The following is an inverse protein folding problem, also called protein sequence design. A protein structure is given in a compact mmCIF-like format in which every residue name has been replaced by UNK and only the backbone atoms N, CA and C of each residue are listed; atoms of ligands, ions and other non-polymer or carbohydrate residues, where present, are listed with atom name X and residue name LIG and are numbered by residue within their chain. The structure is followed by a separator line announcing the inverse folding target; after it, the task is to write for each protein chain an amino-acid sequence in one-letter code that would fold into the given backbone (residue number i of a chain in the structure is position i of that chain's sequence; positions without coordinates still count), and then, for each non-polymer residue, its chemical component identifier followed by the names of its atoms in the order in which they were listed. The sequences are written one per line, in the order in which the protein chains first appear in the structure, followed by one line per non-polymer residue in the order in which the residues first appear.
data_IF_752568926193
#
_entry.id   IF_752568926193
#
_cell.length_a   1.000
_cell.length_b   1.000
_cell.length_c   1.000
_cell.angle_alpha   90.00
_cell.angle_beta   90.00
_cell.angle_gamma   90.00
#
_symmetry.space_group_name_H-M   'P 1'
#
loop_
_entity.id
_entity.type
_entity.pdbx_description
1 polymer ?
#
# COMPACT_ATOMS: atom_id res chain seq x y z
N UNK A 1 -25.93 1.33 10.05
CA UNK A 1 -24.97 2.33 9.82
C UNK A 1 -23.25 1.80 9.84
N UNK A 2 -22.98 0.34 10.37
CA UNK A 2 -21.26 -0.33 10.22
C UNK A 2 -21.27 -0.60 8.54
N UNK A 3 -21.91 -0.57 7.88
CA UNK A 3 -22.16 -0.95 6.08
C UNK A 3 -21.89 0.40 5.47
N UNK A 4 -22.01 1.49 6.10
CA UNK A 4 -21.50 2.62 5.30
C UNK A 4 -19.94 3.10 6.01
N UNK A 5 -19.87 2.59 7.15
CA UNK A 5 -18.21 3.07 7.69
C UNK A 5 -17.24 2.15 6.85
N UNK A 6 -17.57 1.23 6.49
CA UNK A 6 -16.66 0.49 6.17
C UNK A 6 -16.82 0.50 4.58
N UNK A 7 -17.36 0.52 3.78
CA UNK A 7 -17.50 1.25 2.24
C UNK A 7 -16.73 2.64 2.61
N UNK A 8 -16.33 3.64 3.55
CA UNK A 8 -15.82 4.71 3.67
C UNK A 8 -14.34 4.34 3.77
N UNK A 9 -14.15 3.81 4.68
CA UNK A 9 -12.35 3.00 4.89
C UNK A 9 -12.02 2.18 3.98
N UNK A 10 -12.97 1.43 2.96
CA UNK A 10 -12.32 1.17 1.74
C UNK A 10 -11.81 2.15 0.10
N UNK A 11 -13.07 2.95 0.43
CA UNK A 11 -12.77 4.47 -0.51
C UNK A 11 -11.69 5.06 -0.12
N UNK A 12 -11.08 5.09 1.39
CA UNK A 12 -10.52 6.30 1.43
C UNK A 12 -9.15 5.43 1.42
N UNK A 13 -8.97 4.06 1.30
CA UNK A 13 -7.90 3.43 1.42
C UNK A 13 -7.05 3.68 -0.18
N UNK A 14 -8.27 3.13 -0.89
CA UNK A 14 -7.98 2.87 -2.13
C UNK A 14 -7.39 4.70 -2.67
N UNK A 15 -8.40 5.33 -2.30
CA UNK A 15 -7.45 7.15 -2.80
C UNK A 15 -6.09 7.08 -2.75
N UNK A 16 -5.91 6.83 -1.26
CA UNK A 16 -4.87 7.08 -1.02
C UNK A 16 -3.56 6.28 -1.70
N UNK A 17 -3.91 5.20 -2.18
CA UNK A 17 -3.14 4.17 -2.79
C UNK A 17 -2.96 4.48 -3.96
N UNK A 18 -4.04 5.08 -4.95
CA UNK A 18 -4.16 5.62 -6.21
C UNK A 18 -3.47 6.87 -6.36
N UNK A 19 -3.85 8.10 -5.07
CA UNK A 19 -2.94 9.18 -4.96
C UNK A 19 -1.39 9.09 -4.78
N UNK A 20 -0.76 7.94 -4.24
CA UNK A 20 0.51 7.44 -3.93
C UNK A 20 0.92 6.74 -5.39
N UNK A 21 0.58 6.42 -5.67
CA UNK A 21 0.44 5.32 -7.23
C UNK A 21 0.80 6.44 -8.39
N UNK A 22 0.02 7.27 -8.14
CA UNK A 22 0.31 8.33 -9.52
C UNK A 22 1.38 9.96 -9.27
N UNK A 23 1.60 9.95 -7.84
CA UNK A 23 2.86 10.44 -7.65
C UNK A 23 4.19 10.04 -7.33
N UNK A 24 4.23 8.39 -7.80
CA UNK A 24 5.29 7.67 -7.42
C UNK A 24 5.37 7.82 -9.57
N UNK A 25 4.80 7.62 -10.41
CA UNK A 25 4.84 7.99 -11.47
C UNK A 25 5.08 9.12 -11.83
N UNK A 26 4.34 10.18 -11.75
CA UNK A 26 4.52 11.49 -11.93
C UNK A 26 6.14 11.80 -11.37
N UNK A 27 6.94 10.93 -10.29
CA UNK A 27 8.26 11.41 -9.54
C UNK A 27 9.16 11.00 -10.64
N UNK A 28 8.58 9.96 -11.46
CA UNK A 28 9.90 9.07 -12.79
C UNK A 28 9.71 10.24 -13.59
N UNK A 29 8.57 10.73 -14.25
CA UNK A 29 8.49 11.61 -15.38
C UNK A 29 9.44 13.15 -14.72
N UNK A 30 9.04 13.36 -13.85
CA UNK A 30 10.34 14.64 -13.23
C UNK A 30 11.34 13.99 -13.79
N UNK A 31 11.62 12.98 -13.35
CA UNK A 31 13.27 12.32 -13.06
C UNK A 31 13.73 12.66 -14.82
N UNK A 32 12.54 11.86 -15.33
CA UNK A 32 12.73 11.51 -16.73
C UNK A 32 13.42 13.24 -17.53
N UNK A 33 12.66 14.39 -17.05
CA UNK A 33 12.78 15.49 -17.73
C UNK A 33 14.07 16.02 -17.27
N UNK A 34 14.38 15.89 -16.24
CA UNK A 34 15.61 16.63 -15.60
C UNK A 34 17.10 16.25 -16.04
N UNK A 35 17.15 15.02 -16.76
CA UNK A 35 17.94 13.86 -17.35
C UNK A 35 18.04 14.57 -18.74
N UNK A 36 16.88 15.04 -19.79
CA UNK A 36 17.14 15.18 -21.23
C UNK A 36 17.78 16.06 -21.80
N UNK A 37 17.77 17.23 -20.69
CA UNK A 37 18.21 18.53 -20.44
C UNK A 37 19.62 18.35 -20.44
N UNK A 38 20.09 17.28 -19.48
CA UNK A 38 21.27 17.30 -18.98
C UNK A 38 22.40 16.68 -19.79
N UNK A 39 21.80 15.16 -20.83
CA UNK A 39 22.48 14.78 -21.97
C UNK A 39 23.57 15.69 -22.91
N UNK A 40 23.88 16.90 -22.56
CA UNK A 40 24.65 18.11 -23.43
C UNK A 40 25.38 18.06 -22.89
N UNK A 41 25.55 17.99 -21.46
CA UNK A 41 27.06 18.66 -20.77
C UNK A 41 26.99 17.67 -19.58
N UNK A 42 27.79 16.86 -19.56
CA UNK A 42 28.89 16.09 -18.18
C UNK A 42 27.42 15.24 -17.64
N UNK A 43 27.76 13.82 -17.48
CA UNK A 43 26.73 12.64 -16.59
C UNK A 43 27.04 13.15 -15.54
N UNK A 44 26.74 13.86 -14.90
CA UNK A 44 26.50 14.30 -13.26
C UNK A 44 25.29 14.82 -12.98
N UNK A 45 24.56 13.66 -12.55
CA UNK A 45 23.45 14.09 -12.12
C UNK A 45 22.95 14.70 -10.59
N UNK A 46 21.93 15.84 -11.22
CA UNK A 46 22.19 16.35 -9.80
C UNK A 46 20.23 16.05 -9.47
N UNK A 47 20.48 16.76 -8.28
CA UNK A 47 19.34 16.21 -7.58
C UNK A 47 17.91 16.58 -8.32
N UNK A 48 17.17 15.95 -8.96
CA UNK A 48 15.96 16.93 -9.32
C UNK A 48 15.20 16.85 -8.29
N UNK A 49 14.94 17.80 -7.22
CA UNK A 49 14.36 17.88 -5.78
C UNK A 49 12.90 17.77 -5.94
N UNK A 50 12.66 18.07 -7.13
CA UNK A 50 10.98 17.76 -7.52
C UNK A 50 10.22 16.24 -7.47
N UNK A 51 11.52 15.17 -8.26
CA UNK A 51 11.40 13.78 -8.31
C UNK A 51 11.70 13.17 -6.87
N UNK A 52 12.76 13.92 -5.94
CA UNK A 52 12.61 13.42 -4.10
C UNK A 52 11.02 13.54 -3.99
N UNK A 53 10.81 14.74 -3.86
CA UNK A 53 10.16 15.25 -2.86
C UNK A 53 8.41 14.67 -3.17
N UNK A 54 8.34 13.87 -4.59
CA UNK A 54 6.70 13.45 -5.40
C UNK A 54 7.28 11.88 -4.69
N UNK A 55 8.30 11.21 -4.67
CA UNK A 55 8.46 10.15 -4.44
C UNK A 55 8.66 10.09 -2.77
N UNK A 56 8.77 10.55 -2.01
CA UNK A 56 8.79 11.04 -0.58
C UNK A 56 7.34 10.98 -0.33
N UNK A 57 6.69 11.51 -0.54
CA UNK A 57 5.40 11.87 -0.41
C UNK A 57 4.55 10.67 -1.08
N UNK A 58 4.72 10.15 -2.06
CA UNK A 58 4.20 8.27 -2.57
C UNK A 58 4.57 7.54 -1.52
N UNK A 59 5.96 7.56 -0.91
CA UNK A 59 6.28 6.70 0.07
C UNK A 59 5.68 6.67 1.87
N UNK A 60 5.21 8.26 1.99
CA UNK A 60 4.34 8.22 2.91
C UNK A 60 3.27 8.31 3.06
N UNK A 61 2.13 8.60 2.13
CA UNK A 61 1.01 7.94 2.05
C UNK A 61 0.61 6.58 1.47
N UNK A 62 1.53 5.91 1.29
CA UNK A 62 1.71 4.59 1.14
C UNK A 62 1.67 3.62 2.58
N UNK A 63 2.89 4.27 3.28
CA UNK A 63 2.73 4.23 4.29
C UNK A 63 1.24 3.93 6.07
N UNK A 64 0.70 5.56 5.31
CA UNK A 64 0.04 6.00 6.22
C UNK A 64 -1.44 5.12 5.63
N UNK A 65 -1.67 4.46 4.34
CA UNK A 65 -2.61 3.90 3.82
C UNK A 65 -2.50 2.68 4.16
N UNK A 66 -1.34 1.99 4.74
CA UNK A 66 -1.22 0.64 5.17
C UNK A 66 -1.62 0.67 6.82
N UNK A 67 -1.31 1.69 7.39
CA UNK A 67 -1.26 1.64 9.25
C UNK A 67 -3.09 1.78 8.89
N UNK A 68 -3.47 2.70 8.26
CA UNK A 68 -4.94 3.30 8.32
C UNK A 68 -5.59 1.76 8.37
N UNK A 69 -5.43 1.01 7.13
CA UNK A 69 -6.39 -0.10 6.89
C UNK A 69 -5.69 -1.37 8.03
N UNK A 70 -4.84 -1.23 8.81
CA UNK A 70 -4.78 -2.39 9.59
C UNK A 70 -5.42 -1.57 11.19
N UNK A 71 -5.42 -0.85 11.64
CA UNK A 71 -5.84 0.11 12.38
C UNK A 71 -7.34 -0.15 12.64
N UNK A 72 -7.83 -0.05 11.07
CA UNK A 72 -9.07 -0.53 11.21
C UNK A 72 -9.83 -1.51 10.59
N UNK A 73 -9.53 -2.27 10.23
CA UNK A 73 -9.30 -4.13 9.73
C UNK A 73 -8.84 -4.81 11.07
N UNK A 74 -8.60 -4.30 11.84
CA UNK A 74 -7.63 -4.91 13.20
C UNK A 74 -7.21 -6.30 13.29
N UNK A 75 -6.48 -6.51 14.03
CA UNK A 75 -5.36 -7.72 14.35
C UNK A 75 -5.59 -8.84 13.82
N UNK A 76 -5.55 -9.57 13.01
CA UNK A 76 -5.79 -10.81 12.75
C UNK A 76 -4.38 -12.02 13.12
N UNK A 77 -4.42 -12.49 13.68
CA UNK A 77 -3.75 -13.18 14.65
C UNK A 77 -4.11 -14.86 13.96
N UNK A 78 -3.18 -15.46 13.09
CA UNK A 78 -3.20 -16.53 13.16
C UNK A 78 -2.09 -17.10 14.05
N UNK A 79 -1.49 -18.12 15.23
CA UNK A 79 -0.65 -18.66 15.76
C UNK A 79 -0.32 -19.90 15.97
N UNK A 80 -1.14 -21.01 14.96
CA UNK A 80 -0.83 -21.84 14.28
C UNK A 80 -1.01 -22.45 13.20
N UNK A 81 -0.41 -23.65 12.65
CA UNK A 81 -1.35 -23.68 11.27
C UNK A 81 -2.26 -24.98 11.60
N UNK A 82 -2.76 -25.33 12.55
CA UNK A 82 -3.76 -26.35 13.07
C UNK A 82 -5.59 -25.20 12.94
N UNK A 83 -4.96 -23.73 13.24
CA UNK A 83 -5.98 -22.93 13.53
C UNK A 83 -6.33 -22.10 12.27
N UNK A 84 -5.37 -22.51 11.56
CA UNK A 84 -5.57 -21.92 9.63
C UNK A 84 -6.70 -22.84 8.98
N UNK A 85 -6.17 -24.20 9.33
CA UNK A 85 -7.17 -25.35 8.48
C UNK A 85 -8.69 -25.08 9.33
N UNK A 86 -8.27 -25.15 10.21
CA UNK A 86 -9.78 -24.97 11.50
C UNK A 86 -10.88 -23.76 11.02
N UNK A 87 -9.66 -22.36 10.76
CA UNK A 87 -10.81 -21.25 10.40
C UNK A 87 -11.65 -21.12 9.41
N UNK A 88 -12.38 -20.07 9.62
CA UNK A 88 -13.33 -19.97 8.29
C UNK A 88 -12.50 -19.64 7.24
N UNK A 89 -13.19 -19.58 6.24
CA UNK A 89 -12.68 -19.47 4.78
C UNK A 89 -12.36 -17.69 4.54
N UNK A 90 -13.10 -16.77 5.38
CA UNK A 90 -13.17 -15.81 5.62
C UNK A 90 -12.09 -15.09 6.35
N UNK A 91 -11.72 -15.87 7.43
CA UNK A 91 -10.35 -15.83 8.15
C UNK A 91 -9.45 -16.11 7.64
N UNK A 92 -9.20 -16.77 6.85
CA UNK A 92 -8.61 -17.64 6.10
C UNK A 92 -7.80 -16.57 4.76
N UNK A 93 -9.14 -16.24 4.22
CA UNK A 93 -8.24 -14.94 3.31
C UNK A 93 -8.24 -13.34 3.89
N UNK A 94 -8.41 -13.35 4.95
CA UNK A 94 -8.25 -12.01 5.58
C UNK A 94 -6.62 -12.11 6.07
N UNK A 95 -6.34 -13.32 6.35
CA UNK A 95 -4.71 -13.46 6.91
C UNK A 95 -3.55 -13.51 5.46
N UNK A 96 -3.98 -14.19 4.39
CA UNK A 96 -3.52 -13.94 3.23
C UNK A 96 -3.57 -13.25 2.37
N UNK A 97 -4.61 -12.19 2.61
CA UNK A 97 -4.55 -10.74 1.85
C UNK A 97 -3.53 -9.34 2.69
N UNK A 98 -3.74 -9.98 4.33
CA UNK A 98 -2.44 -9.27 5.29
C UNK A 98 -1.38 -9.72 4.75
N UNK A 99 -0.82 -10.79 4.78
CA UNK A 99 0.36 -10.73 4.72
C UNK A 99 0.88 -10.59 3.50
N UNK A 100 0.24 -10.58 2.31
CA UNK A 100 0.27 -9.99 1.02
C UNK A 100 0.72 -8.89 0.90
N UNK A 101 0.01 -8.29 1.68
CA UNK A 101 -0.15 -6.79 1.97
C UNK A 101 0.86 -5.91 2.47
N UNK A 102 1.32 -6.76 3.30
CA UNK A 102 2.93 -6.53 4.07
C UNK A 102 4.13 -6.52 3.04
N UNK A 103 4.37 -7.78 2.84
CA UNK A 103 5.30 -7.97 0.82
C UNK A 103 4.93 -6.74 0.20
N UNK A 104 3.85 -6.46 -0.21
CA UNK A 104 3.99 -5.40 -1.04
C UNK A 104 4.10 -4.13 -0.42
N UNK A 105 3.71 -3.88 0.31
CA UNK A 105 4.34 -2.67 1.23
C UNK A 105 5.70 -2.89 1.57
N UNK A 106 5.88 -3.53 1.95
CA UNK A 106 7.80 -3.31 1.91
C UNK A 106 8.55 -3.22 1.08
N UNK A 107 8.03 -4.08 -0.16
CA UNK A 107 8.72 -3.97 -1.84
C UNK A 107 8.47 -2.66 -2.10
N UNK A 108 7.16 -2.07 -2.23
CA UNK A 108 6.94 -0.67 -2.76
C UNK A 108 7.61 0.63 -2.29
N UNK A 109 7.53 0.60 -1.01
CA UNK A 109 8.29 1.06 -0.22
C UNK A 109 9.45 1.57 -0.27
N UNK A 110 10.22 0.40 -0.13
CA UNK A 110 11.70 0.17 -0.38
C UNK A 110 12.00 1.05 -1.58
N UNK A 111 11.43 0.36 -2.87
CA UNK A 111 11.44 1.09 -4.14
C UNK A 111 11.30 2.49 -4.70
N UNK A 112 9.95 3.08 -3.79
CA UNK A 112 9.87 4.57 -3.61
C UNK A 112 11.07 5.26 -3.09
N UNK A 113 11.23 4.55 -1.40
CA UNK A 113 12.30 5.20 -1.26
C UNK A 113 13.86 5.42 -1.86
N UNK A 114 14.26 4.42 -2.13
CA UNK A 114 15.40 4.32 -3.48
C UNK A 114 15.80 4.70 -4.42
N UNK A 115 13.77 5.09 -5.25
CA UNK A 115 13.98 6.01 -6.05
C UNK A 115 14.12 7.65 -5.87
N UNK A 116 13.67 8.20 -4.47
CA UNK A 116 13.86 9.25 -3.95
C UNK A 116 14.74 9.82 -3.07
N UNK A 117 15.38 8.73 -2.65
CA UNK A 117 16.85 9.28 -2.18
C UNK A 117 17.92 9.16 -3.09
N UNK A 118 17.61 8.26 -4.49
CA UNK A 118 18.49 8.45 -5.98
C UNK A 118 18.84 9.67 -6.41
N UNK A 119 17.45 10.56 -6.06
CA UNK A 119 16.88 12.04 -6.77
C UNK A 119 17.56 13.14 -5.12
N UNK A 120 17.63 12.96 -4.16
CA UNK A 120 18.00 13.58 -3.21
C UNK A 120 19.77 14.16 -3.12
N UNK A 121 20.97 13.30 -3.68
CA UNK A 121 22.16 13.64 -3.20
C UNK A 121 22.92 13.97 -4.55
N UNK A 122 23.87 14.88 -4.53
CA UNK A 122 24.42 14.94 -6.21
C UNK A 122 25.61 13.85 -6.39
N UNK A 123 25.59 12.89 -5.46
CA UNK A 123 26.91 12.01 -5.20
C UNK A 123 27.30 11.40 -6.79
N UNK A 124 28.61 11.83 -7.27
CA UNK A 124 28.83 11.50 -8.56
C UNK A 124 29.87 10.14 -8.56
N UNK A 125 28.61 8.71 -8.42
CA UNK A 125 28.98 7.68 -8.71
C UNK A 125 27.81 7.21 -9.92
N UNK A 126 28.54 7.17 -11.03
CA UNK A 126 27.64 6.58 -12.11
C UNK A 126 27.57 5.02 -11.82
N UNK A 127 26.62 4.96 -11.46
CA UNK A 127 25.29 3.43 -10.93
C UNK A 127 24.73 3.54 -12.04
N UNK A 128 24.17 2.45 -12.30
CA UNK A 128 22.67 2.34 -13.43
C UNK A 128 21.64 2.42 -12.05
N UNK A 129 20.73 3.50 -11.81
CA UNK A 129 19.76 3.96 -11.61
C UNK A 129 19.02 3.02 -12.61
N UNK A 130 17.90 2.19 -12.36
CA UNK A 130 17.40 1.56 -13.14
C UNK A 130 16.00 2.48 -12.96
N UNK A 131 15.76 2.94 -14.46
CA UNK A 131 14.38 3.72 -14.46
C UNK A 131 13.26 3.77 -13.81
N UNK A 132 12.77 2.53 -13.60
CA UNK A 132 11.57 2.05 -13.14
C UNK A 132 11.52 1.73 -11.47
N UNK A 133 12.52 2.46 -10.49
CA UNK A 133 12.24 2.00 -9.49
C UNK A 133 10.81 2.62 -8.54
N UNK A 134 10.88 4.27 -9.47
CA UNK A 134 9.38 4.96 -9.23
C UNK A 134 8.34 4.49 -9.52
N UNK A 135 8.37 4.34 -10.92
CA UNK A 135 7.13 3.84 -11.48
C UNK A 135 6.72 2.51 -10.91
N UNK A 136 7.26 1.21 -10.44
CA UNK A 136 7.43 0.01 -10.21
C UNK A 136 6.75 0.11 -8.35
N UNK A 137 7.42 1.55 -7.32
CA UNK A 137 7.00 1.94 -6.52
C UNK A 137 5.73 1.75 -6.53
N UNK A 138 5.30 3.04 -7.92
CA UNK A 138 4.12 3.25 -7.87
C UNK A 138 2.45 3.34 -8.19
N UNK A 139 3.13 1.66 -8.70
CA UNK A 139 2.21 0.45 -9.60
C UNK A 139 1.78 -0.25 -8.40
N UNK A 140 2.83 -0.85 -7.71
CA UNK A 140 2.83 -1.53 -6.13
C UNK A 140 2.02 -0.65 -5.28
N UNK A 141 1.53 0.39 -5.45
CA UNK A 141 0.67 1.05 -4.75
C UNK A 141 -0.74 0.57 -5.02
N UNK A 142 -1.10 0.37 -6.23
CA UNK A 142 -2.93 0.11 -6.42
C UNK A 142 -2.66 -1.46 -6.18
N UNK A 143 -1.58 -1.85 -6.08
CA UNK A 143 -1.53 -3.75 -6.25
C UNK A 143 -2.17 -3.02 -4.45
N UNK A 144 -1.31 -2.86 -3.42
CA UNK A 144 -1.18 -2.43 -2.13
C UNK A 144 -2.60 -2.39 -1.85
N UNK A 145 -3.40 -1.56 -2.66
CA UNK A 145 -4.56 -1.32 -2.28
C UNK A 145 -6.01 -1.97 -2.28
N UNK A 146 -5.43 -3.01 -3.70
CA UNK A 146 -6.52 -4.31 -3.95
C UNK A 146 -6.46 -5.27 -2.94
N UNK A 147 -5.12 -5.47 -2.47
CA UNK A 147 -5.19 -6.49 -1.01
C UNK A 147 -5.39 -5.75 0.59
N UNK A 148 -5.36 -4.50 0.36
CA UNK A 148 -5.72 -3.94 1.57
C UNK A 148 -7.38 -4.45 2.00
N UNK A 149 -7.85 -3.66 0.62
CA UNK A 149 -9.40 -3.79 0.42
C UNK A 149 -10.16 -5.17 0.55
N UNK A 150 -9.28 -5.98 -0.34
CA UNK A 150 -9.49 -7.32 -0.02
C UNK A 150 -9.23 -7.79 1.62
N UNK A 151 -8.66 -7.74 1.86
CA UNK A 151 -8.04 -7.67 3.50
C UNK A 151 -9.42 -7.17 4.47
N UNK A 152 -9.64 -5.93 4.41
CA UNK A 152 -10.81 -5.16 5.28
C UNK A 152 -12.03 -5.84 4.89
N UNK A 153 -12.71 -6.23 3.61
CA UNK A 153 -13.90 -6.68 3.49
C UNK A 153 -13.52 -8.10 4.17
N UNK A 154 -12.56 -8.94 4.04
CA UNK A 154 -12.13 -10.32 4.59
C UNK A 154 -12.33 -9.98 6.36
N UNK A 155 -11.79 -9.36 6.43
CA UNK A 155 -11.92 -9.23 7.56
C UNK A 155 -13.23 -8.64 8.61
N UNK A 156 -14.29 -7.84 8.06
CA UNK A 156 -15.24 -7.30 8.30
C UNK A 156 -16.25 -8.47 8.32
N UNK A 157 -16.23 -9.61 7.13
CA UNK A 157 -16.98 -10.64 7.03
C UNK A 157 -16.69 -11.73 7.95
N UNK A 158 -15.36 -11.73 8.69
CA UNK A 158 -15.18 -12.85 9.31
C UNK A 158 -15.80 -11.94 11.08
N UNK A 159 -15.37 -10.67 11.43
CA UNK A 159 -16.58 -9.92 12.45
C UNK A 159 -18.29 -10.40 12.54
N UNK A 160 -18.58 -10.54 11.27
CA UNK A 160 -19.84 -10.65 11.24
C UNK A 160 -20.22 -12.09 11.20
N UNK A 161 -19.53 -13.17 11.00
CA UNK A 161 -19.43 -14.56 11.27
C UNK A 161 -19.74 -14.81 12.87
N UNK A 162 -18.51 -13.91 13.71
CA UNK A 162 -18.47 -13.91 14.84
C UNK A 162 -19.32 -13.42 15.72
N UNK A 163 -20.49 -12.77 15.65
CA UNK A 163 -21.51 -12.23 16.02
C UNK A 163 -22.54 -13.19 16.11
N UNK A 164 -23.28 -13.63 17.20
CA UNK A 164 -23.94 -14.74 16.95
C UNK A 164 -25.43 -13.45 16.55
N UNK A 165 -26.13 -14.16 15.93
CA UNK A 165 -27.29 -12.99 15.43
C UNK A 165 -28.35 -13.63 16.92
N UNK A 166 -28.90 -12.33 17.61
CA UNK A 166 -29.70 -12.27 18.64
C UNK A 166 -30.81 -13.54 18.40
N UNK A 167 -30.91 -14.44 19.03
CA UNK A 167 -32.25 -15.41 19.25
C UNK A 167 -33.55 -14.73 19.05
N UNK A 168 -34.20 -14.90 18.18
CA UNK A 168 -35.96 -14.65 18.17
C UNK A 168 -36.00 -14.67 19.39
N UNK A 169 -36.48 -14.10 20.54
CA UNK A 169 -37.33 -14.33 21.83
C UNK A 169 -38.95 -15.09 21.05
N UNK A 170 -38.61 -16.67 21.08
CA UNK A 170 -40.04 -16.82 20.88
C UNK A 170 -40.46 -16.75 22.22
N UNK A 171 -41.85 -16.02 22.24
CA UNK A 171 -42.48 -15.75 22.56
C UNK A 171 -43.76 -16.89 22.53
N UNK A 172 -44.13 -17.27 23.78
CA UNK A 172 -45.40 -17.74 24.35
C UNK A 172 -46.20 -19.04 23.81
N UNK A 173 -47.11 -19.98 24.21
CA UNK A 173 -47.63 -19.48 25.49
C UNK A 173 -47.20 -19.72 26.99
#
# INVERSE_FOLDING_TARGET
MARAGGFVVCLLVVVMDVVAGVLGIEAEVAQNKGKHLRVLIFECKEPVYQAYRLGLAAAVILAAAHVMANLLGGCICICSREEFERSSANRQMAAATLAISWIVLLVGFSLLMIGALSNSKSKASCGFGHRHFLSIGGILCFVHGLFCTAYYVSAVAYWEEGRPMGRPQQSHP
#
